data_IF_460714757181
#
_entry.id   IF_460714757181
#
_cell.length_a   1.000
_cell.length_b   1.000
_cell.length_c   1.000
_cell.angle_alpha   90.00
_cell.angle_beta   90.00
_cell.angle_gamma   90.00
#
_symmetry.space_group_name_H-M   'P 1'
#
loop_
_entity.id
_entity.type
_entity.pdbx_description
1 polymer ?
#
# COMPACT_ATOMS: atom_id res chain seq x y z
N UNK A 1 -8.41 24.21 4.84
CA UNK A 1 -8.57 22.55 4.50
C UNK A 1 -7.76 22.57 2.92
N UNK A 2 -6.69 22.31 3.17
CA UNK A 2 -5.43 21.33 2.12
C UNK A 2 -5.34 20.41 2.88
N UNK A 3 -5.46 18.90 2.45
CA UNK A 3 -5.09 17.90 3.17
C UNK A 3 -3.57 17.59 1.67
N UNK A 4 -3.27 17.88 1.55
CA UNK A 4 -2.36 18.17 0.55
C UNK A 4 -1.17 17.25 1.61
N UNK A 5 -1.26 15.99 2.09
CA UNK A 5 -0.01 15.52 2.25
C UNK A 5 1.14 15.99 1.69
N UNK A 6 2.37 16.67 2.44
CA UNK A 6 2.99 17.40 1.78
C UNK A 6 3.89 16.51 0.89
N UNK A 7 4.34 16.97 -0.17
CA UNK A 7 5.16 16.40 -1.42
C UNK A 7 6.52 15.83 -0.64
N UNK A 8 7.32 16.74 0.76
CA UNK A 8 8.15 16.31 0.86
C UNK A 8 7.67 15.08 2.26
N UNK A 9 6.72 15.07 2.84
CA UNK A 9 6.42 14.16 3.86
C UNK A 9 6.52 12.82 2.93
N UNK A 10 5.69 12.52 1.40
CA UNK A 10 5.76 11.65 0.79
C UNK A 10 6.91 10.98 0.41
N UNK A 11 8.08 12.13 -0.19
CA UNK A 11 9.13 12.06 -0.43
C UNK A 11 9.87 10.91 0.74
N UNK A 12 9.65 11.92 1.74
CA UNK A 12 10.73 11.36 3.22
C UNK A 12 10.30 9.54 3.58
N UNK A 13 8.69 9.17 3.03
CA UNK A 13 8.56 8.19 3.53
C UNK A 13 8.89 7.09 2.04
N UNK A 14 8.79 8.05 0.88
CA UNK A 14 9.62 7.18 -0.55
C UNK A 14 10.88 6.64 0.00
N UNK A 15 11.86 7.76 0.69
CA UNK A 15 13.19 7.83 0.77
C UNK A 15 13.39 6.96 1.68
N UNK A 16 12.66 6.87 2.94
CA UNK A 16 13.02 6.14 4.00
C UNK A 16 12.69 4.00 3.74
N UNK A 17 11.45 4.20 3.06
CA UNK A 17 11.22 3.33 2.35
C UNK A 17 12.48 2.37 1.71
N UNK A 18 12.79 3.27 0.40
CA UNK A 18 14.25 3.31 -0.10
C UNK A 18 14.93 2.63 0.52
N UNK A 19 15.57 3.29 1.50
CA UNK A 19 16.74 3.39 2.28
C UNK A 19 16.48 2.07 2.60
N UNK A 20 15.49 1.91 3.77
CA UNK A 20 15.00 0.13 4.32
C UNK A 20 15.21 -1.13 3.19
N UNK A 21 14.54 -0.85 2.46
CA UNK A 21 14.71 -1.69 0.87
C UNK A 21 16.27 -1.90 0.77
N UNK A 22 16.91 -0.92 0.89
CA UNK A 22 18.35 -1.48 0.10
C UNK A 22 19.30 -2.00 1.21
N UNK A 23 18.87 -2.20 2.29
CA UNK A 23 19.43 -2.92 3.46
C UNK A 23 18.86 -4.37 3.48
N UNK A 24 17.22 -4.64 3.23
CA UNK A 24 16.55 -5.61 2.72
C UNK A 24 16.59 -6.72 1.42
N UNK A 25 17.78 -6.34 0.64
CA UNK A 25 17.40 -6.94 -0.32
C UNK A 25 19.30 -7.46 -0.64
N UNK A 26 20.03 -8.95 -0.63
CA UNK A 26 19.01 -10.14 -0.37
C UNK A 26 20.10 -11.07 -0.10
N UNK A 27 20.09 -12.10 0.90
CA UNK A 27 21.13 -13.35 0.74
C UNK A 27 19.96 -14.13 -0.13
N UNK A 28 21.16 -14.84 -0.92
CA UNK A 28 20.58 -15.72 -2.20
C UNK A 28 20.49 -16.97 -1.16
N UNK A 29 19.35 -17.31 -0.54
CA UNK A 29 19.18 -18.80 -0.06
C UNK A 29 17.61 -19.43 -0.37
N UNK A 30 17.34 -20.63 -0.83
CA UNK A 30 16.43 -21.20 -0.86
C UNK A 30 16.26 -22.26 0.24
N UNK A 31 15.05 -21.84 1.00
CA UNK A 31 14.78 -22.99 2.10
C UNK A 31 13.35 -22.89 1.96
N UNK A 32 12.84 -24.08 2.56
CA UNK A 32 11.51 -25.11 2.19
C UNK A 32 10.20 -24.22 3.30
N UNK A 33 9.13 -24.08 3.26
CA UNK A 33 8.19 -24.58 3.73
C UNK A 33 7.65 -23.55 4.67
N UNK A 34 6.81 -22.35 4.45
CA UNK A 34 5.92 -21.57 5.43
C UNK A 34 5.05 -20.85 4.83
N UNK A 35 4.09 -21.40 5.08
CA UNK A 35 2.73 -20.49 4.22
C UNK A 35 2.38 -19.10 4.43
N UNK A 36 2.98 -18.38 4.76
CA UNK A 36 3.09 -16.62 5.29
C UNK A 36 4.28 -15.81 4.55
N UNK A 37 3.83 -16.02 2.99
CA UNK A 37 4.84 -14.77 2.53
C UNK A 37 3.34 -13.92 1.85
N UNK A 38 3.46 -12.58 2.96
CA UNK A 38 2.46 -11.69 2.88
C UNK A 38 3.14 -10.88 1.29
N UNK A 39 4.29 -10.40 1.10
CA UNK A 39 4.84 -9.94 0.26
C UNK A 39 4.24 -10.21 -1.55
N UNK A 40 3.75 -11.63 -1.70
CA UNK A 40 3.27 -11.70 -3.40
C UNK A 40 2.17 -11.96 -3.44
N UNK A 41 1.24 -11.97 -2.07
CA UNK A 41 -0.16 -11.65 -2.02
C UNK A 41 -0.30 -9.45 -2.38
N UNK A 42 0.19 -8.78 -1.47
CA UNK A 42 0.45 -7.48 -2.24
C UNK A 42 0.22 -7.30 -3.28
N UNK A 43 1.78 -7.94 -3.79
CA UNK A 43 1.95 -7.37 -5.43
C UNK A 43 0.65 -7.97 -6.15
N UNK A 44 -0.11 -9.36 -5.93
CA UNK A 44 -1.02 -9.80 -6.92
C UNK A 44 -2.44 -8.81 -6.50
N UNK A 45 -2.12 -8.32 -5.61
CA UNK A 45 -3.15 -7.36 -5.37
C UNK A 45 -3.06 -5.51 -6.06
N UNK A 46 -2.07 -5.38 -5.71
CA UNK A 46 -1.46 -4.09 -6.60
C UNK A 46 -1.50 -4.50 -8.37
N UNK A 47 -0.81 -5.00 -8.96
CA UNK A 47 -0.95 -5.78 -10.29
C UNK A 47 -2.72 -5.80 -10.88
N UNK A 48 -3.67 -6.51 -9.44
CA UNK A 48 -4.48 -6.01 -9.85
C UNK A 48 -5.13 -4.25 -9.76
N UNK A 49 -5.16 -3.83 -9.02
CA UNK A 49 -5.66 -2.50 -8.69
C UNK A 49 -4.95 -1.71 -9.83
N UNK A 50 -3.52 -2.10 -10.71
CA UNK A 50 -3.34 -1.32 -11.67
C UNK A 50 -3.75 -2.00 -13.36
N UNK A 51 -3.74 -3.34 -13.27
CA UNK A 51 -4.51 -3.82 -14.56
C UNK A 51 -5.94 -3.99 -14.70
N UNK A 52 -6.89 -3.92 -14.04
CA UNK A 52 -7.86 -3.87 -13.66
C UNK A 52 -9.18 -3.17 -14.09
N UNK A 53 -9.77 -3.60 -15.49
CA UNK A 53 -10.70 -2.52 -16.25
C UNK A 53 -11.69 -1.72 -15.36
N UNK A 54 -12.00 -3.01 -14.51
CA UNK A 54 -13.60 -2.94 -13.69
C UNK A 54 -13.07 -2.04 -12.36
N UNK A 55 -14.12 -1.15 -12.54
CA UNK A 55 -13.61 -0.19 -11.13
C UNK A 55 -14.42 -1.05 -10.09
N UNK A 56 -15.18 -2.27 -9.87
CA UNK A 56 -15.43 -2.83 -8.98
C UNK A 56 -14.52 -3.33 -8.25
N UNK A 57 -13.54 -4.53 -9.65
CA UNK A 57 -12.65 -4.96 -8.80
C UNK A 57 -11.15 -3.98 -8.45
N UNK A 58 -11.18 -3.29 -9.29
CA UNK A 58 -10.38 -2.23 -7.99
C UNK A 58 -10.49 -1.77 -7.06
N UNK A 59 -12.04 -1.50 -6.90
CA UNK A 59 -11.80 -1.18 -5.39
C UNK A 59 -12.03 -2.22 -4.51
N UNK A 60 -12.46 -3.71 -4.73
CA UNK A 60 -12.27 -4.82 -3.87
C UNK A 60 -10.29 -4.92 -3.60
N UNK A 61 -9.84 -4.89 -4.23
CA UNK A 61 -8.33 -4.94 -4.52
C UNK A 61 -7.80 -3.85 -4.00
N UNK A 62 -8.12 -2.38 -3.72
CA UNK A 62 -8.09 -1.16 -3.15
C UNK A 62 -8.41 -1.81 -1.27
N UNK A 63 -9.57 -2.37 -0.91
CA UNK A 63 -10.00 -2.54 -0.07
C UNK A 63 -9.71 -3.82 0.78
N UNK A 64 -8.89 -4.50 -0.01
CA UNK A 64 -8.13 -5.60 0.85
C UNK A 64 -6.97 -5.25 0.93
N UNK A 65 -6.13 -4.52 0.28
CA UNK A 65 -4.76 -3.56 0.80
C UNK A 65 -5.43 -3.06 1.91
N UNK A 66 -6.21 -2.15 2.05
CA UNK A 66 -6.79 -1.37 3.64
C UNK A 66 -6.77 -2.65 4.27
N UNK A 67 -7.27 -3.61 4.26
CA UNK A 67 -6.80 -4.93 5.38
C UNK A 67 -5.61 -5.41 5.96
N UNK A 68 -4.59 -4.91 4.74
CA UNK A 68 -3.35 -5.48 4.63
C UNK A 68 -2.82 -4.70 5.27
N UNK A 69 -2.49 -3.22 5.64
CA UNK A 69 -1.95 -2.21 5.89
C UNK A 69 -1.76 -1.93 6.99
N UNK A 70 -3.07 -2.79 8.19
CA UNK A 70 -2.55 -2.65 9.45
C UNK A 70 -1.61 -3.73 9.78
N UNK A 71 -1.60 -4.33 9.28
CA UNK A 71 -0.59 -5.66 9.66
C UNK A 71 0.82 -5.46 8.81
N UNK A 72 0.97 -5.29 7.53
CA UNK A 72 1.90 -5.23 6.95
C UNK A 72 1.94 -4.33 5.90
N UNK A 73 2.05 -3.28 6.99
CA UNK A 73 2.42 -1.58 6.58
C UNK A 73 3.31 -1.10 5.91
N UNK A 74 4.68 -2.04 6.02
CA UNK A 74 5.80 -1.75 5.70
C UNK A 74 5.63 -2.41 3.80
N UNK A 75 5.58 -3.42 3.54
CA UNK A 75 5.70 -4.38 2.79
C UNK A 75 4.35 -3.37 1.39
N UNK A 76 3.13 -3.41 2.17
CA UNK A 76 1.85 -2.41 1.27
C UNK A 76 2.51 -1.04 1.36
N UNK A 77 3.28 -0.12 2.13
CA UNK A 77 3.79 1.34 1.62
C UNK A 77 4.82 1.05 0.72
N UNK A 78 5.88 0.42 0.48
CA UNK A 78 6.78 0.33 -0.87
C UNK A 78 5.75 -0.48 -2.03
N UNK A 79 5.00 -1.87 -1.98
CA UNK A 79 4.19 -1.77 -3.70
C UNK A 79 3.21 -1.17 -3.81
N UNK A 80 2.58 -0.67 -2.90
CA UNK A 80 0.78 -0.53 -2.97
C UNK A 80 0.72 1.27 -2.94
N UNK A 81 1.82 2.20 -2.45
CA UNK A 81 1.96 3.45 -2.68
C UNK A 81 1.70 3.78 -3.88
N UNK A 82 2.99 3.40 -4.85
CA UNK A 82 2.59 4.06 -5.84
C UNK A 82 1.26 3.87 -7.12
N UNK A 83 0.57 2.48 -6.52
CA UNK A 83 -0.63 1.97 -7.23
C UNK A 83 -1.84 3.06 -6.57
N UNK A 84 -1.59 3.63 -5.49
CA UNK A 84 -2.52 4.26 -5.00
C UNK A 84 -2.90 5.69 -5.20
N UNK A 85 -1.56 6.06 -5.73
CA UNK A 85 -1.29 7.57 -6.06
C UNK A 85 -1.95 7.32 -7.27
N UNK A 86 -1.58 6.30 -7.76
CA UNK A 86 -2.37 6.07 -9.33
C UNK A 86 -3.79 5.73 -9.47
N UNK A 87 -4.27 5.23 -8.35
CA UNK A 87 -5.91 4.89 -8.48
C UNK A 87 -6.61 6.63 -8.12
N UNK A 88 -5.49 7.48 -7.45
CA UNK A 88 -6.20 8.91 -6.85
C UNK A 88 -6.26 9.41 -8.12
N UNK A 89 -4.92 9.70 -8.74
CA UNK A 89 -5.43 10.26 -10.36
C UNK A 89 -6.14 9.53 -10.94
N UNK A 90 -6.00 8.09 -11.40
CA UNK A 90 -7.26 7.67 -12.74
C UNK A 90 -8.76 7.79 -12.49
N UNK A 91 -8.73 7.64 -10.80
CA UNK A 91 -10.19 7.41 -10.34
C UNK A 91 -10.70 8.77 -9.37
N UNK A 92 -10.57 9.78 -9.99
CA UNK A 92 -10.98 11.15 -8.81
C UNK A 92 -12.47 11.65 -9.15
N UNK A 93 -13.36 10.61 -9.94
CA UNK A 93 -14.57 10.59 -9.94
C UNK A 93 -15.43 9.99 -9.14
N UNK A 94 -14.56 8.56 -8.18
CA UNK A 94 -15.39 7.40 -7.57
C UNK A 94 -14.82 7.95 -6.25
N UNK A 95 -16.08 8.31 -5.17
CA UNK A 95 -15.12 8.66 -4.05
C UNK A 95 -14.86 7.71 -3.21
N UNK A 96 -15.74 6.31 -3.42
CA UNK A 96 -15.07 5.45 -2.30
C UNK A 96 -13.98 4.60 -3.10
N UNK A 97 -13.27 4.80 -4.36
CA UNK A 97 -12.03 4.15 -3.93
C UNK A 97 -10.83 5.43 -3.43
N UNK A 98 -11.29 6.43 -4.00
CA UNK A 98 -10.75 7.56 -3.39
C UNK A 98 -10.39 7.61 -1.73
N UNK A 99 -11.76 7.18 -1.21
CA UNK A 99 -12.24 6.98 0.39
C UNK A 99 -10.81 5.64 0.96
N UNK A 100 -10.78 4.64 0.02
CA UNK A 100 -9.87 3.44 0.47
C UNK A 100 -8.09 3.79 0.31
N UNK A 101 -8.34 4.45 -0.82
CA UNK A 101 -6.64 4.64 -1.00
C UNK A 101 -6.05 5.91 0.19
N UNK A 102 -6.94 6.40 0.24
CA UNK A 102 -6.70 7.41 1.58
C UNK A 102 -6.80 6.99 3.03
N UNK A 103 -7.31 6.03 3.01
CA UNK A 103 -7.40 5.47 4.26
C UNK A 103 -6.42 4.48 4.22
N UNK A 104 -6.25 3.44 3.21
CA UNK A 104 -4.97 2.83 3.07
C UNK A 104 -3.91 3.63 3.31
N UNK A 105 -3.34 4.93 3.07
CA UNK A 105 -2.34 5.66 3.02
C UNK A 105 -2.27 6.35 4.29
N UNK A 106 -3.32 6.44 4.74
CA UNK A 106 -3.34 7.00 6.36
C UNK A 106 -2.64 5.84 7.27
N UNK A 107 -3.54 4.46 7.29
CA UNK A 107 -3.14 3.58 7.87
C UNK A 107 -1.30 3.00 7.72
N UNK A 108 -0.83 3.46 6.46
CA UNK A 108 0.41 2.95 6.03
C UNK A 108 1.58 4.15 7.32
N UNK A 109 1.11 5.09 6.59
CA UNK A 109 1.70 6.36 7.52
C UNK A 109 1.38 7.08 9.26
N UNK A 110 -0.07 6.90 9.01
CA UNK A 110 -0.35 6.91 10.70
C UNK A 110 0.00 5.43 11.65
N UNK A 111 1.12 6.23 12.71
CA UNK A 111 1.44 5.06 13.52
C UNK A 111 1.06 4.83 14.61
N UNK A 112 -0.46 5.53 15.09
CA UNK A 112 -0.91 5.63 15.84
C UNK A 112 -1.70 4.01 15.65
N UNK A 113 -0.87 3.12 17.10
CA UNK A 113 -1.72 2.19 17.20
C UNK A 113 -2.78 2.11 17.99
N UNK A 114 -3.94 1.86 16.81
CA UNK A 114 -4.86 1.68 18.16
C UNK A 114 -5.25 0.60 18.68
N UNK A 115 -4.56 1.12 19.97
CA UNK A 115 -4.46 -0.04 21.37
C UNK A 115 -6.04 0.02 21.07
N UNK A 116 -6.83 -1.35 20.71
CA UNK A 116 -7.73 -1.77 21.65
C UNK A 116 -7.62 -2.89 23.05
N UNK A 117 -7.71 -1.26 23.83
CA UNK A 117 -8.22 -1.61 25.46
C UNK A 117 -8.85 -2.75 25.53
#
# INVERSE_FOLDING_TARGET
MKQYISLADLLFVLISARLILKDCCLPPHPPPIASDYSFPKIQKLCDRVASSTLLDDRRNAVRALKSLSKKYRLEVGIQAMEHLIHVLQTDRSDSEIIGYALDTLYNIISNDEEEEV
#
